data_IF_177718920420
#
_entry.id   IF_177718920420
#
_cell.length_a   1.000
_cell.length_b   1.000
_cell.length_c   1.000
_cell.angle_alpha   90.00
_cell.angle_beta   90.00
_cell.angle_gamma   90.00
#
_symmetry.space_group_name_H-M   'P 1'
#
loop_
_entity.id
_entity.type
_entity.pdbx_description
1 polymer ?
#
# COMPACT_ATOMS: atom_id res chain seq x y z
N UNK A 1 10.57 16.96 10.58
CA UNK A 1 10.35 17.07 11.98
C UNK A 1 9.17 17.37 12.70
N UNK A 2 8.66 16.59 13.23
CA UNK A 2 7.04 16.63 13.92
C UNK A 2 7.29 17.31 15.29
N UNK A 3 6.65 18.39 15.85
CA UNK A 3 6.17 19.19 17.20
C UNK A 3 5.51 18.93 17.34
N UNK A 4 4.94 19.23 18.61
CA UNK A 4 3.58 19.40 19.40
C UNK A 4 3.36 21.23 19.81
N UNK A 5 2.78 21.92 18.82
CA UNK A 5 2.07 22.91 19.51
C UNK A 5 0.50 23.27 19.96
N UNK A 6 0.36 23.71 21.51
CA UNK A 6 -0.72 23.67 21.72
C UNK A 6 -1.43 22.53 21.62
N UNK A 7 -1.00 21.36 21.78
CA UNK A 7 -1.58 20.07 21.36
C UNK A 7 -2.06 19.65 20.36
N UNK A 8 -1.65 20.37 19.16
CA UNK A 8 -1.18 20.17 17.87
C UNK A 8 -0.26 19.26 17.34
N UNK A 9 -0.28 18.30 16.39
CA UNK A 9 0.81 17.79 15.73
C UNK A 9 1.69 18.44 14.54
N UNK A 10 2.47 18.98 14.35
CA UNK A 10 2.37 19.86 13.42
C UNK A 10 4.06 19.23 12.55
N UNK A 11 4.19 19.16 11.57
CA UNK A 11 5.88 18.67 10.66
C UNK A 11 5.87 20.28 10.30
N UNK A 12 7.42 20.18 10.62
CA UNK A 12 8.51 21.37 10.36
C UNK A 12 8.84 20.80 8.99
N UNK A 13 8.90 21.10 8.22
CA UNK A 13 9.70 20.90 6.53
C UNK A 13 10.29 22.11 5.88
N UNK A 14 11.51 21.55 6.18
CA UNK A 14 12.77 22.90 5.56
C UNK A 14 12.78 22.44 3.95
N UNK A 15 12.91 23.44 3.14
CA UNK A 15 13.30 23.38 1.92
C UNK A 15 13.52 24.27 1.67
N UNK A 16 15.06 24.15 1.25
CA UNK A 16 16.20 25.24 0.96
C UNK A 16 16.39 26.23 2.23
N UNK A 17 16.16 27.56 2.22
CA UNK A 17 16.37 28.41 3.21
C UNK A 17 15.10 28.55 4.00
N UNK A 18 14.02 27.63 3.54
CA UNK A 18 12.38 28.24 4.46
C UNK A 18 11.97 26.98 5.23
N UNK A 19 11.43 27.43 6.48
CA UNK A 19 10.91 26.48 7.04
C UNK A 19 9.03 26.61 6.88
N UNK A 20 8.34 25.56 6.23
CA UNK A 20 7.12 25.28 6.31
C UNK A 20 6.61 24.32 7.61
N UNK A 21 5.54 24.90 8.02
CA UNK A 21 4.63 24.44 8.98
C UNK A 21 2.70 23.80 8.60
N UNK A 22 2.77 22.69 8.50
CA UNK A 22 1.05 21.95 8.24
C UNK A 22 1.19 20.88 9.14
N UNK A 23 -0.30 20.25 9.31
CA UNK A 23 -0.81 19.40 10.04
C UNK A 23 0.33 18.32 9.70
N UNK A 24 0.57 17.66 11.05
CA UNK A 24 1.55 16.26 10.96
C UNK A 24 0.73 15.02 10.37
N UNK A 25 -0.01 14.93 10.41
CA UNK A 25 -1.11 13.90 10.24
C UNK A 25 -1.89 14.20 9.00
N UNK A 26 -1.48 13.09 7.89
CA UNK A 26 -2.39 12.99 6.59
C UNK A 26 -4.24 12.84 6.95
N UNK A 27 -4.65 14.09 6.34
CA UNK A 27 -6.26 13.80 5.82
C UNK A 27 -6.62 12.45 5.47
N UNK A 28 -5.80 11.11 5.26
CA UNK A 28 -6.56 10.17 4.69
C UNK A 28 -6.83 9.11 5.58
N UNK A 29 -5.44 8.59 6.15
CA UNK A 29 -5.82 7.84 7.08
C UNK A 29 -5.01 7.56 7.92
N UNK A 30 -4.84 9.21 8.79
CA UNK A 30 -3.60 9.76 9.79
C UNK A 30 -2.41 8.87 9.99
N UNK A 31 -1.81 9.22 8.24
CA UNK A 31 -0.46 8.74 8.62
C UNK A 31 0.61 9.45 8.91
N UNK A 32 2.09 9.43 9.25
CA UNK A 32 2.72 10.34 9.80
C UNK A 32 3.49 10.97 9.13
N UNK A 33 3.13 12.34 8.49
CA UNK A 33 4.05 12.94 7.32
C UNK A 33 5.30 13.55 7.86
N UNK A 34 5.62 13.70 8.97
CA UNK A 34 7.06 13.61 9.00
C UNK A 34 8.43 12.25 9.00
N UNK A 35 7.49 10.99 8.75
CA UNK A 35 8.23 10.01 8.13
C UNK A 35 8.08 10.03 6.56
N UNK A 36 7.51 11.22 5.78
CA UNK A 36 7.13 10.98 4.61
C UNK A 36 8.55 11.56 4.17
N UNK A 37 8.14 11.38 2.36
CA UNK A 37 9.49 11.58 1.52
C UNK A 37 9.12 13.20 0.74
N UNK A 38 10.08 14.04 0.77
CA UNK A 38 10.02 14.95 0.65
C UNK A 38 10.80 15.25 -0.77
N UNK A 39 10.11 15.67 -1.93
CA UNK A 39 10.44 16.03 -3.17
C UNK A 39 9.60 17.61 -3.94
N UNK A 40 11.08 18.60 -3.52
CA UNK A 40 11.04 19.81 -3.77
C UNK A 40 9.72 20.37 -2.91
N UNK A 41 8.66 21.16 -3.30
CA UNK A 41 7.70 21.56 -2.17
C UNK A 41 6.55 20.11 -1.86
N UNK A 42 6.63 19.32 -2.76
CA UNK A 42 5.91 17.68 -2.98
C UNK A 42 6.27 16.96 -1.55
N UNK A 43 5.10 17.06 -0.17
CA UNK A 43 4.93 15.97 1.06
C UNK A 43 4.72 14.54 0.45
N UNK A 44 5.30 13.53 0.52
CA UNK A 44 4.36 12.47 0.09
C UNK A 44 3.82 11.64 1.81
N UNK A 45 3.15 11.28 2.15
CA UNK A 45 2.91 10.68 2.83
C UNK A 45 3.06 8.90 2.84
N UNK A 46 3.90 8.60 3.43
CA UNK A 46 4.59 7.39 4.17
C UNK A 46 3.41 5.98 3.71
N UNK A 47 1.95 6.34 4.16
CA UNK A 47 0.87 5.17 3.84
C UNK A 47 0.59 4.73 2.59
N UNK A 48 0.18 6.16 2.12
CA UNK A 48 -0.75 5.85 1.28
C UNK A 48 -0.64 6.88 0.20
N UNK A 49 0.57 7.56 0.36
CA UNK A 49 1.86 8.36 -1.20
C UNK A 49 0.50 9.44 -1.03
N UNK A 50 -0.66 9.47 -0.25
CA UNK A 50 -1.11 11.00 -0.33
C UNK A 50 -0.08 12.35 -0.50
N UNK A 51 0.06 13.57 -1.58
CA UNK A 51 1.01 14.27 -1.68
C UNK A 51 0.64 15.89 -1.03
N UNK A 52 0.97 16.31 -0.39
CA UNK A 52 0.49 17.88 0.00
C UNK A 52 2.14 19.11 -0.83
N UNK A 53 1.22 20.18 -0.54
CA UNK A 53 2.40 21.21 -1.07
C UNK A 53 2.28 21.77 0.12
N UNK A 54 3.68 21.73 0.63
CA UNK A 54 4.25 22.28 2.21
C UNK A 54 4.25 23.41 2.03
N UNK A 55 3.91 24.29 1.16
CA UNK A 55 3.45 25.82 1.20
C UNK A 55 2.24 25.95 1.81
N UNK A 56 1.65 25.58 1.39
CA UNK A 56 -0.04 26.04 1.15
C UNK A 56 -0.85 24.85 1.72
N UNK A 57 -0.14 23.60 2.74
CA UNK A 57 -1.09 22.03 2.50
C UNK A 57 -2.06 21.46 2.03
N UNK A 58 -2.07 22.09 0.98
CA UNK A 58 -3.15 21.77 0.04
C UNK A 58 -3.01 20.44 -0.74
N UNK A 59 -3.87 19.34 -0.80
CA UNK A 59 -3.28 18.22 -1.40
C UNK A 59 -3.04 18.45 -2.68
N UNK A 60 -2.56 17.72 -3.53
CA UNK A 60 -2.53 17.11 -4.90
C UNK A 60 -3.75 17.14 -5.83
N UNK A 61 -3.64 17.48 -6.60
CA UNK A 61 -4.98 17.52 -8.01
C UNK A 61 -5.14 16.04 -7.92
N UNK A 62 -3.65 15.07 -8.11
CA UNK A 62 -3.77 13.40 -8.30
C UNK A 62 -4.33 12.78 -7.02
N UNK A 63 -4.56 13.64 -5.84
CA UNK A 63 -4.46 13.05 -4.37
C UNK A 63 -5.92 13.00 -4.24
N UNK A 64 -6.87 11.80 -4.64
CA UNK A 64 -8.55 12.47 -4.75
C UNK A 64 -9.14 11.67 -3.73
N UNK A 65 -8.12 10.93 -2.51
CA UNK A 65 -8.59 10.16 -1.40
C UNK A 65 -7.86 10.49 -0.37
N UNK A 66 -7.44 12.44 -0.14
CA UNK A 66 -7.06 12.88 0.90
C UNK A 66 -7.76 14.33 0.65
N UNK A 67 -7.98 15.40 1.69
CA UNK A 67 -8.39 16.49 1.66
C UNK A 67 -6.74 17.58 2.13
N UNK A 68 -7.36 18.96 1.80
CA UNK A 68 -6.10 19.53 2.31
C UNK A 68 -5.85 19.95 3.93
N UNK A 69 -4.82 19.97 4.03
CA UNK A 69 -4.64 20.28 5.63
C UNK A 69 -4.16 21.71 6.21
N UNK A 70 -3.92 21.86 7.30
CA UNK A 70 -3.89 23.48 7.32
C UNK A 70 -2.68 23.72 7.72
N UNK A 71 -2.33 25.00 7.16
CA UNK A 71 -0.92 25.41 7.08
C UNK A 71 -0.79 26.28 7.74
N UNK A 72 0.24 26.97 8.39
CA UNK A 72 0.99 27.25 9.51
C UNK A 72 1.96 28.81 9.32
N UNK A 73 2.30 29.59 9.66
CA UNK A 73 2.94 30.96 9.61
C UNK A 73 4.10 30.34 10.52
N UNK A 74 5.35 30.05 9.94
CA UNK A 74 6.18 30.31 10.77
C UNK A 74 7.09 31.60 10.61
N UNK A 75 8.07 31.69 11.73
CA UNK A 75 8.36 32.70 12.08
C UNK A 75 10.20 32.13 12.51
N UNK A 76 11.18 32.44 12.08
CA UNK A 76 12.51 32.41 12.47
C UNK A 76 13.46 33.55 12.90
N UNK A 77 13.82 33.14 14.21
CA UNK A 77 14.50 34.45 14.75
C UNK A 77 15.99 34.32 14.56
N UNK A 78 16.52 35.00 13.61
CA UNK A 78 17.82 34.93 12.98
C UNK A 78 18.82 35.51 13.82
N UNK A 79 18.65 35.54 15.02
CA UNK A 79 19.92 35.75 16.51
C UNK A 79 19.99 34.71 17.05
N UNK A 80 18.57 34.12 17.34
CA UNK A 80 18.49 32.74 18.28
C UNK A 80 18.13 31.78 17.36
N UNK A 81 18.20 31.77 16.72
CA UNK A 81 17.43 30.20 15.64
C UNK A 81 16.23 29.91 15.91
N UNK A 82 15.68 30.59 16.87
CA UNK A 82 14.28 29.86 17.10
C UNK A 82 12.91 29.34 16.18
N UNK A 83 12.43 29.18 16.37
CA UNK A 83 11.13 29.14 15.31
C UNK A 83 9.86 28.98 16.18
N UNK A 84 9.32 29.69 15.89
CA UNK A 84 7.57 29.87 16.37
C UNK A 84 6.87 29.98 14.85
N UNK A 85 5.80 29.12 15.32
CA UNK A 85 4.59 28.65 14.72
C UNK A 85 3.41 29.79 15.50
N UNK A 86 2.95 30.42 14.43
CA UNK A 86 1.60 30.82 14.49
C UNK A 86 0.22 30.06 14.15
N UNK A 87 -1.23 29.62 14.81
CA UNK A 87 -2.03 29.37 14.71
C UNK A 87 -2.99 30.77 13.43
N UNK A 88 -2.79 31.66 13.21
CA UNK A 88 -3.92 32.86 12.64
C UNK A 88 -3.71 32.46 11.41
N UNK A 89 -5.38 31.76 11.36
CA UNK A 89 -5.62 31.51 9.93
C UNK A 89 -5.81 32.84 9.27
N UNK A 90 -4.60 33.40 8.59
CA UNK A 90 -4.87 34.33 7.72
C UNK A 90 -5.63 34.11 6.24
N UNK A 91 -6.83 34.39 6.15
CA UNK A 91 -7.74 34.68 5.55
C UNK A 91 -7.13 34.31 4.13
N UNK A 92 -7.90 33.62 3.39
CA UNK A 92 -7.84 33.22 1.61
C UNK A 92 -7.08 34.44 0.66
N UNK A 93 -6.37 34.79 0.00
CA UNK A 93 -6.84 36.12 -1.00
C UNK A 93 -5.76 36.71 -1.45
N UNK A 94 -4.61 36.26 -0.99
CA UNK A 94 -3.45 37.77 -0.80
C UNK A 94 -1.95 37.17 -1.73
N UNK A 95 -1.36 36.11 -1.72
CA UNK A 95 -0.29 35.27 -2.37
C UNK A 95 -0.47 34.94 -3.37
N UNK A 96 -1.19 34.52 -4.28
CA UNK A 96 -1.48 33.85 -5.65
C UNK A 96 -1.28 34.30 -6.51
N UNK A 97 -0.43 35.51 -6.81
CA UNK A 97 -0.20 36.24 -7.98
C UNK A 97 1.40 36.32 -8.14
N UNK A 98 2.07 36.14 -6.82
CA UNK A 98 3.59 35.91 -7.10
C UNK A 98 4.54 33.94 -7.37
N UNK A 99 3.45 33.19 -7.15
CA UNK A 99 4.06 32.08 -7.34
C UNK A 99 3.61 31.60 -8.96
N UNK A 100 3.10 32.49 -9.85
CA UNK A 100 3.28 32.04 -11.16
C UNK A 100 4.61 32.82 -12.05
N UNK A 101 5.35 33.54 -11.35
CA UNK A 101 6.42 33.83 -12.26
C UNK A 101 7.97 33.12 -11.44
N UNK A 102 7.82 32.68 -10.37
CA UNK A 102 9.21 32.17 -9.87
C UNK A 102 8.84 30.64 -10.79
N UNK A 103 8.09 29.31 -11.54
CA UNK A 103 8.28 28.57 -11.97
C UNK A 103 8.58 28.73 -13.25
N UNK A 104 9.44 29.54 -14.05
CA UNK A 104 10.09 29.86 -14.88
C UNK A 104 11.69 30.08 -15.02
N UNK A 105 11.76 29.85 -13.65
CA UNK A 105 13.58 30.46 -14.07
C UNK A 105 14.38 28.88 -13.47
N UNK A 106 13.83 27.72 -13.26
CA UNK A 106 14.71 27.34 -12.45
C UNK A 106 15.19 25.52 -13.45
N UNK A 107 16.47 25.74 -13.63
CA UNK A 107 16.78 24.77 -14.97
C UNK A 107 16.87 23.58 -14.26
N UNK A 108 16.06 22.48 -13.99
CA UNK A 108 15.82 20.99 -14.13
C UNK A 108 16.08 20.95 -15.72
N UNK A 109 17.42 19.85 -15.36
CA UNK A 109 17.31 19.01 -16.98
C UNK A 109 16.19 18.45 -17.83
N UNK A 110 15.62 19.30 -18.74
CA UNK A 110 14.08 18.78 -19.30
C UNK A 110 13.27 17.20 -19.94
N UNK A 111 14.80 16.48 -19.47
CA UNK A 111 14.34 14.64 -19.64
C UNK A 111 13.88 14.20 -18.23
N UNK A 112 14.43 14.91 -16.73
CA UNK A 112 13.82 14.24 -15.80
C UNK A 112 12.89 14.90 -15.37
N UNK A 113 12.29 16.25 -15.88
CA UNK A 113 10.90 16.70 -15.69
C UNK A 113 9.72 15.89 -16.89
N UNK A 114 10.33 15.21 -17.84
CA UNK A 114 9.84 14.82 -18.85
C UNK A 114 8.96 13.30 -18.40
N UNK A 115 9.93 12.24 -17.55
CA UNK A 115 9.79 11.50 -16.90
C UNK A 115 9.24 11.43 -15.92
N UNK A 116 8.77 12.70 -14.83
CA UNK A 116 8.14 12.84 -13.78
C UNK A 116 6.76 13.29 -14.44
N UNK A 117 6.44 13.92 -15.01
CA UNK A 117 5.58 14.61 -15.69
C UNK A 117 4.51 13.52 -16.46
N UNK A 118 5.28 12.47 -17.04
CA UNK A 118 4.83 10.98 -17.95
C UNK A 118 4.46 10.65 -16.18
N UNK A 119 5.16 10.10 -15.43
CA UNK A 119 4.58 9.02 -14.32
C UNK A 119 3.32 9.50 -13.25
N UNK A 120 3.97 11.06 -13.40
CA UNK A 120 2.64 11.89 -12.68
C UNK A 120 1.12 11.44 -13.39
N UNK A 121 1.55 11.47 -14.32
CA UNK A 121 -0.06 11.66 -15.57
C UNK A 121 -0.46 10.20 -15.28
N UNK A 122 0.35 9.05 -15.64
CA UNK A 122 -0.19 7.90 -15.36
C UNK A 122 -0.94 7.49 -14.06
N UNK A 123 -0.50 8.02 -13.35
CA UNK A 123 -0.64 7.64 -11.30
C UNK A 123 -1.97 8.89 -11.23
N UNK A 124 -2.19 9.66 -11.88
CA UNK A 124 -2.86 10.57 -11.90
C UNK A 124 -4.44 10.40 -13.05
N UNK A 125 -4.66 9.05 -14.19
CA UNK A 125 -5.44 8.86 -15.07
C UNK A 125 -6.67 7.83 -14.28
N UNK A 126 -7.86 8.61 -14.57
CA UNK A 126 -8.91 8.03 -14.23
C UNK A 126 -9.29 6.90 -15.60
N UNK A 127 -9.57 5.74 -14.58
CA UNK A 127 -9.59 4.60 -15.67
C UNK A 127 -10.89 4.31 -15.34
N UNK A 128 -11.77 3.35 -16.35
CA UNK A 128 -12.99 2.65 -15.57
C UNK A 128 -12.96 1.07 -15.92
N UNK A 129 -13.36 0.47 -14.87
CA UNK A 129 -13.44 -0.47 -15.08
C UNK A 129 -14.85 -1.31 -14.69
N UNK A 130 -14.91 -2.77 -15.97
CA UNK A 130 -16.21 -2.98 -16.28
C UNK A 130 -16.25 -3.96 -15.03
N UNK A 131 -17.09 -4.64 -14.37
CA UNK A 131 -17.49 -5.75 -13.43
C UNK A 131 -17.59 -6.39 -13.98
N UNK A 132 -16.94 -7.99 -14.22
CA UNK A 132 -17.19 -9.03 -14.88
C UNK A 132 -17.59 -10.36 -14.42
N UNK A 133 -16.97 -10.85 -13.57
CA UNK A 133 -17.85 -11.59 -12.04
C UNK A 133 -17.45 -11.35 -11.05
N UNK A 134 -18.05 -11.80 -9.79
CA UNK A 134 -18.00 -11.67 -8.55
C UNK A 134 -18.01 -13.19 -7.78
N UNK A 135 -17.20 -13.40 -6.65
CA UNK A 135 -17.32 -14.84 -6.48
C UNK A 135 -17.23 -14.60 -4.49
N UNK A 136 -17.85 -15.68 -4.34
CA UNK A 136 -17.80 -15.60 -2.67
C UNK A 136 -16.91 -16.98 -2.49
N UNK A 137 -15.96 -16.66 -1.69
CA UNK A 137 -15.42 -18.00 -1.02
C UNK A 137 -16.14 -18.47 0.07
N UNK A 138 -16.74 -20.20 -0.33
CA UNK A 138 -17.55 -20.13 0.37
C UNK A 138 -17.26 -21.02 1.63
N UNK A 139 -18.32 -20.66 2.81
CA UNK A 139 -18.35 -19.77 4.00
C UNK A 139 -17.40 -19.16 4.69
N UNK A 140 -17.31 -18.15 4.07
CA UNK A 140 -16.34 -16.82 4.75
C UNK A 140 -16.93 -15.68 4.31
N UNK A 141 -16.28 -14.64 5.43
CA UNK A 141 -16.89 -13.36 4.33
C UNK A 141 -16.06 -12.82 3.12
N UNK A 142 -15.31 -13.80 2.59
CA UNK A 142 -14.16 -13.26 1.51
C UNK A 142 -14.91 -13.15 0.18
N UNK A 143 -14.94 -12.13 -0.75
CA UNK A 143 -15.17 -12.05 -2.00
C UNK A 143 -14.38 -11.68 -2.99
N UNK A 144 -13.95 -12.34 -3.85
CA UNK A 144 -13.29 -11.22 -5.46
C UNK A 144 -14.25 -10.83 -6.66
N UNK A 145 -13.48 -9.87 -6.93
CA UNK A 145 -14.41 -9.61 -7.87
C UNK A 145 -12.89 -9.31 -9.16
N UNK A 146 -13.65 -9.49 -10.28
CA UNK A 146 -12.87 -9.66 -11.50
C UNK A 146 -13.75 -8.40 -12.42
N UNK A 147 -12.60 -7.45 -12.92
CA UNK A 147 -13.37 -6.35 -13.40
C UNK A 147 -12.09 -6.48 -15.02
N UNK A 148 -13.05 -5.83 -16.06
CA UNK A 148 -12.75 -6.10 -17.34
C UNK A 148 -11.37 -5.27 -16.91
N UNK A 149 -9.84 -5.94 -17.97
CA UNK A 149 -8.73 -4.79 -17.39
C UNK A 149 -8.75 -3.44 -18.96
N UNK A 150 -9.16 -2.34 -18.63
CA UNK A 150 -8.52 -1.21 -19.25
C UNK A 150 -6.69 -1.25 -19.70
N UNK A 151 -6.76 -0.34 -20.09
CA UNK A 151 -4.98 -0.17 -20.29
C UNK A 151 -4.23 0.28 -18.95
N UNK A 152 -4.76 -0.29 -17.96
CA UNK A 152 -3.63 -0.09 -16.82
C UNK A 152 -2.42 -1.18 -16.64
N UNK A 153 -1.01 -0.50 -16.47
CA UNK A 153 0.10 -1.02 -16.42
C UNK A 153 0.63 -0.89 -15.39
N UNK A 154 1.27 -2.00 -14.49
CA UNK A 154 1.06 -2.45 -12.96
C UNK A 154 2.18 -3.14 -12.61
N UNK A 155 2.95 -3.05 -11.92
CA UNK A 155 4.43 -4.00 -10.92
C UNK A 155 3.50 -4.96 -10.57
N UNK A 156 3.74 -6.44 -10.01
CA UNK A 156 2.99 -7.40 -9.07
C UNK A 156 3.34 -7.05 -8.02
N UNK A 157 2.42 -6.77 -6.94
CA UNK A 157 2.10 -6.29 -6.12
C UNK A 157 1.81 -4.98 -5.65
N UNK A 158 1.13 -4.34 -6.47
CA UNK A 158 0.95 -2.79 -6.87
C UNK A 158 -0.42 -3.00 -6.46
N UNK A 159 -1.35 -1.81 -5.74
CA UNK A 159 -2.76 -1.59 -5.17
C UNK A 159 -3.12 -0.03 -6.64
N UNK A 160 -4.27 -0.12 -6.41
CA UNK A 160 -5.29 0.90 -7.01
C UNK A 160 -6.39 1.56 -6.00
N UNK A 161 -6.48 2.19 -6.40
CA UNK A 161 -7.99 3.00 -5.37
C UNK A 161 -9.53 2.62 -6.65
N UNK A 162 -10.60 2.79 -6.07
CA UNK A 162 -11.64 1.89 -6.42
C UNK A 162 -12.91 3.15 -6.04
N UNK A 163 -13.74 4.01 -7.14
CA UNK A 163 -14.61 5.01 -6.11
C UNK A 163 -16.29 3.81 -6.58
N UNK A 164 -16.62 3.87 -5.99
CA UNK A 164 -18.19 3.28 -5.89
C UNK A 164 -19.13 4.57 -5.52
N UNK A 165 -19.74 4.49 -6.77
CA UNK A 165 -21.00 5.79 -6.18
C UNK A 165 -22.26 4.86 -5.85
N UNK A 166 -23.09 6.00 -4.54
CA UNK A 166 -23.71 5.37 -4.21
C UNK A 166 -23.16 5.02 -2.56
N UNK A 167 -22.66 5.17 -2.35
CA UNK A 167 -22.00 4.80 -0.66
C UNK A 167 -22.47 6.02 -0.18
N UNK A 168 -23.18 5.88 1.13
CA UNK A 168 -23.88 6.85 2.03
C UNK A 168 -23.33 6.12 3.10
N UNK A 169 -22.92 7.06 4.05
CA UNK A 169 -22.88 7.07 5.49
C UNK A 169 -21.52 5.95 5.70
N UNK A 170 -20.27 6.25 4.66
CA UNK A 170 -19.20 5.42 4.82
C UNK A 170 -18.45 6.51 5.32
N UNK A 171 -17.42 6.37 6.66
CA UNK A 171 -17.12 7.32 7.72
C UNK A 171 -15.65 7.54 6.65
N UNK A 172 -15.15 6.36 5.66
CA UNK A 172 -14.09 6.58 4.63
C UNK A 172 -14.36 6.91 3.44
N UNK A 173 -15.40 7.66 3.44
CA UNK A 173 -16.36 8.03 2.19
C UNK A 173 -16.30 6.76 0.57
N UNK A 174 -16.61 7.45 -0.72
CA UNK A 174 -16.80 6.52 -1.31
C UNK A 174 -15.80 5.94 -2.21
N UNK A 175 -14.52 5.90 -1.83
CA UNK A 175 -12.53 5.84 -2.62
C UNK A 175 -12.62 4.14 -1.60
N UNK A 176 -11.70 3.39 -1.77
CA UNK A 176 -10.77 2.53 -1.19
C UNK A 176 -9.90 2.32 -2.01
N UNK A 177 -8.62 1.58 -1.56
CA UNK A 177 -7.26 1.09 -2.12
C UNK A 177 -7.97 -0.32 -2.07
N UNK A 178 -7.38 -1.19 -3.02
CA UNK A 178 -7.24 -2.44 -2.91
C UNK A 178 -6.07 -3.04 -3.80
N UNK A 179 -4.97 -3.85 -2.94
CA UNK A 179 -3.77 -4.55 -3.99
C UNK A 179 -4.81 -5.57 -4.91
N UNK A 180 -3.52 -5.17 -6.87
CA UNK A 180 -4.00 -5.78 -7.38
C UNK A 180 -3.84 -7.66 -7.42
N UNK A 181 -4.72 -8.00 -6.63
CA UNK A 181 -4.29 -9.57 -6.72
C UNK A 181 -4.18 -10.41 -8.38
N UNK A 182 -4.54 -9.79 -9.41
CA UNK A 182 -4.40 -10.01 -10.56
C UNK A 182 -2.65 -9.73 -10.68
N UNK A 183 -2.17 -10.42 -11.54
CA UNK A 183 -0.54 -10.15 -11.74
C UNK A 183 -0.87 -9.73 -13.47
N UNK A 184 0.27 -8.62 -13.47
CA UNK A 184 0.40 -7.84 -14.76
C UNK A 184 0.21 -9.05 -16.01
N UNK A 185 0.83 -10.52 -16.00
CA UNK A 185 1.02 -11.23 -16.96
C UNK A 185 -0.78 -11.40 -17.46
N UNK A 186 -1.51 -10.96 -15.99
CA UNK A 186 -3.31 -11.43 -16.56
C UNK A 186 -3.50 -10.27 -17.41
N UNK A 187 -3.75 -10.28 -18.88
CA UNK A 187 -3.79 -9.75 -19.40
C UNK A 187 -5.72 -9.09 -19.74
N UNK A 188 -6.89 -10.13 -19.16
CA UNK A 188 -7.85 -9.88 -19.79
C UNK A 188 -8.77 -9.37 -18.69
N UNK A 189 -7.97 -9.21 -17.35
CA UNK A 189 -9.05 -8.47 -15.98
C UNK A 189 -7.98 -8.03 -14.72
N UNK A 190 -8.54 -7.11 -14.09
CA UNK A 190 -8.15 -6.96 -12.59
C UNK A 190 -8.99 -7.66 -12.12
N UNK A 191 -7.79 -7.90 -10.88
CA UNK A 191 -8.63 -9.17 -9.44
C UNK A 191 -8.33 -8.40 -8.59
N UNK A 192 -9.66 -8.23 -7.60
CA UNK A 192 -9.35 -7.90 -6.30
C UNK A 192 -9.92 -8.81 -5.42
N UNK A 193 -9.61 -8.94 -4.15
CA UNK A 193 -10.46 -9.69 -3.03
C UNK A 193 -10.37 -8.90 -1.86
N UNK A 194 -11.53 -9.21 -1.28
CA UNK A 194 -11.63 -8.41 -0.21
C UNK A 194 -12.82 -9.03 1.54
N UNK A 195 -12.77 -8.98 2.73
CA UNK A 195 -13.49 -9.22 3.89
C UNK A 195 -15.13 -8.26 2.91
N UNK A 196 -16.07 -8.92 3.24
CA UNK A 196 -17.22 -8.17 2.93
C UNK A 196 -17.59 -7.85 4.77
N UNK A 197 -17.12 -7.08 5.06
CA UNK A 197 -17.34 -6.56 6.84
C UNK A 197 -18.34 -5.74 6.79
N UNK A 198 -19.14 -4.95 7.89
CA UNK A 198 -19.59 -3.81 7.96
C UNK A 198 -19.70 -2.50 8.16
N UNK A 199 -19.17 -2.50 6.57
CA UNK A 199 -19.24 -0.72 6.39
C UNK A 199 -19.45 -0.52 5.34
N UNK A 200 -20.87 0.43 4.79
CA UNK A 200 -21.48 0.82 3.71
C UNK A 200 -20.81 0.57 2.50
N UNK A 201 -19.23 0.68 2.08
CA UNK A 201 -18.95 0.80 0.80
C UNK A 201 -18.75 -0.60 0.75
N UNK A 202 -18.00 -1.58 1.67
CA UNK A 202 -17.92 -3.19 1.47
C UNK A 202 -19.57 -3.48 0.90
N UNK A 203 -20.10 -3.25 1.89
CA UNK A 203 -21.82 -3.41 1.02
C UNK A 203 -22.02 -2.95 0.08
N UNK A 204 -21.35 -1.90 -0.54
CA UNK A 204 -21.78 -1.35 -1.95
C UNK A 204 -21.24 -2.09 -3.00
N UNK A 205 -20.06 -2.23 -2.90
CA UNK A 205 -18.94 -3.08 -3.53
C UNK A 205 -20.17 -4.87 -3.65
N UNK A 206 -20.33 -5.49 -2.82
CA UNK A 206 -20.69 -6.57 -2.97
C UNK A 206 -22.34 -6.80 -3.87
N UNK A 207 -23.08 -5.42 -3.41
CA UNK A 207 -24.28 -5.46 -4.37
C UNK A 207 -23.93 -4.60 -5.47
N UNK A 208 -22.86 -4.87 -6.36
CA UNK A 208 -22.68 -4.68 -7.77
C UNK A 208 -23.18 -5.39 -8.51
N UNK A 209 -23.95 -5.34 -9.49
CA UNK A 209 -23.98 -5.79 -10.65
C UNK A 209 -23.16 -6.11 -11.77
N UNK A 210 -22.92 -7.15 -12.55
CA UNK A 210 -22.47 -7.29 -13.54
C UNK A 210 -22.37 -7.01 -14.58
N UNK A 211 -21.63 -6.10 -14.91
CA UNK A 211 -21.48 -4.94 -16.17
C UNK A 211 -21.53 -3.63 -15.58
N UNK A 212 -21.58 -3.53 -14.35
CA UNK A 212 -21.12 -2.16 -13.53
C UNK A 212 -19.67 -1.55 -13.89
N UNK A 213 -19.68 -0.46 -14.72
CA UNK A 213 -18.60 0.46 -14.37
C UNK A 213 -18.57 1.06 -13.33
N UNK A 214 -17.18 1.15 -12.90
CA UNK A 214 -16.29 1.63 -11.88
C UNK A 214 -15.54 3.08 -11.66
N UNK A 215 -14.98 3.90 -11.49
CA UNK A 215 -13.58 4.53 -11.46
C UNK A 215 -12.53 4.24 -10.94
N UNK A 216 -11.50 3.73 -10.96
CA UNK A 216 -10.46 3.94 -10.61
C UNK A 216 -8.94 4.54 -10.94
N UNK A 217 -7.91 4.67 -9.61
CA UNK A 217 -6.69 5.16 -10.05
C UNK A 217 -5.90 4.79 -9.44
N UNK A 218 -4.82 4.67 -10.42
CA UNK A 218 -3.56 3.83 -9.74
C UNK A 218 -2.72 3.54 -11.13
N UNK A 219 -1.41 2.91 -11.40
CA UNK A 219 -1.57 1.62 -10.02
C UNK A 219 -0.09 2.57 -9.09
N UNK A 220 -0.17 2.23 -7.85
CA UNK A 220 0.50 2.76 -7.09
C UNK A 220 1.00 1.69 -5.86
N UNK A 221 2.47 1.91 -5.00
CA UNK A 221 2.73 1.17 -3.90
C UNK A 221 4.21 0.85 -4.30
N UNK A 222 5.15 0.58 -3.87
CA UNK A 222 6.47 0.31 -3.94
C UNK A 222 6.88 -1.20 -3.44
N UNK A 223 5.52 -1.93 -2.46
CA UNK A 223 5.67 -3.37 -2.32
C UNK A 223 5.35 -4.30 -3.41
N UNK A 224 6.70 -4.24 -4.25
CA UNK A 224 6.63 -4.97 -5.14
C UNK A 224 8.17 -6.07 -4.87
N UNK A 225 8.16 -7.49 -5.89
CA UNK A 225 8.66 -8.29 -5.36
C UNK A 225 10.56 -8.05 -6.23
N UNK A 226 11.20 -8.17 -5.12
CA UNK A 226 12.76 -7.35 -5.78
C UNK A 226 13.49 -8.01 -7.43
N UNK A 227 14.30 -6.91 -7.63
CA UNK A 227 14.61 -7.97 -8.69
C UNK A 227 15.86 -8.82 -8.77
N UNK A 228 16.64 -8.37 -7.94
CA UNK A 228 17.88 -8.95 -7.76
C UNK A 228 17.04 -10.42 -7.37
N UNK A 229 17.11 -11.63 -8.22
CA UNK A 229 16.68 -12.86 -7.66
C UNK A 229 18.12 -14.02 -7.08
N UNK A 230 18.99 -13.32 -7.02
CA UNK A 230 19.91 -14.41 -6.40
C UNK A 230 19.74 -14.18 -4.49
N UNK A 231 18.81 -13.27 -4.16
CA UNK A 231 18.56 -13.22 -3.06
C UNK A 231 16.80 -13.43 -2.82
N UNK A 232 16.77 -14.82 -2.01
CA UNK A 232 15.27 -15.16 -1.61
C UNK A 232 14.25 -14.39 -1.27
N UNK A 233 13.00 -14.76 -1.45
CA UNK A 233 12.01 -14.08 -1.10
C UNK A 233 11.38 -14.73 -0.11
N UNK A 234 10.73 -14.40 1.12
CA UNK A 234 10.00 -14.92 2.20
C UNK A 234 8.83 -14.07 2.71
N UNK A 235 7.34 -14.99 1.98
CA UNK A 235 6.35 -13.56 2.04
C UNK A 235 5.30 -14.22 3.27
N UNK A 236 5.26 -13.42 4.08
CA UNK A 236 4.59 -13.86 5.68
C UNK A 236 3.37 -13.07 5.04
N UNK A 237 2.36 -14.01 5.00
CA UNK A 237 0.66 -13.50 4.40
C UNK A 237 0.05 -13.87 5.85
N UNK A 238 -1.28 -12.98 5.95
CA UNK A 238 -2.18 -12.79 7.14
C UNK A 238 -3.51 -12.60 6.02
N UNK A 239 -4.16 -13.94 6.17
CA UNK A 239 -5.46 -13.98 5.66
C UNK A 239 -5.86 -13.06 4.34
N UNK A 240 -6.59 -12.16 4.37
CA UNK A 240 -6.85 -11.06 3.09
C UNK A 240 -5.49 -11.07 2.75
N UNK A 241 -4.29 -10.48 3.31
CA UNK A 241 -2.83 -9.99 2.72
C UNK A 241 -2.31 -10.71 1.88
N UNK A 242 -3.08 -12.23 1.55
CA UNK A 242 -2.67 -12.67 0.12
C UNK A 242 -2.61 -12.30 -1.02
N UNK A 243 -3.77 -11.10 -1.13
CA UNK A 243 -3.66 -10.42 -2.37
C UNK A 243 -2.75 -9.75 -3.29
N UNK A 244 -1.40 -9.69 -2.68
CA UNK A 244 -0.34 -8.73 -3.17
C UNK A 244 0.86 -9.81 -3.53
N UNK A 245 0.69 -11.18 -3.21
CA UNK A 245 1.65 -12.20 -2.84
C UNK A 245 1.13 -13.24 -4.60
N UNK A 246 -0.10 -13.08 -3.99
CA UNK A 246 -0.82 -13.61 -5.41
C UNK A 246 -0.80 -13.23 -6.67
N UNK A 247 -0.20 -11.93 -6.70
CA UNK A 247 0.00 -11.23 -8.30
C UNK A 247 1.54 -11.47 -8.37
N UNK A 248 2.49 -11.33 -6.83
CA UNK A 248 3.82 -11.89 -7.40
C UNK A 248 4.08 -13.08 -7.42
N UNK A 249 3.62 -13.87 -6.96
CA UNK A 249 3.74 -15.68 -7.03
C UNK A 249 3.25 -16.18 -8.94
N UNK A 250 1.96 -15.42 -9.03
CA UNK A 250 1.40 -15.81 -10.31
C UNK A 250 2.60 -14.73 -11.08
N UNK A 251 3.17 -13.92 -11.55
CA UNK A 251 4.29 -12.96 -12.54
C UNK A 251 5.67 -13.70 -12.54
N UNK A 252 5.77 -14.01 -11.09
CA UNK A 252 7.21 -15.11 -11.07
C UNK A 252 6.95 -16.64 -12.04
N UNK A 253 5.97 -16.68 -11.57
CA UNK A 253 5.69 -17.75 -12.38
C UNK A 253 5.32 -18.21 -14.02
N UNK A 254 4.68 -17.31 -14.03
CA UNK A 254 4.49 -17.07 -16.07
C UNK A 254 5.82 -16.28 -16.56
N UNK A 255 6.48 -15.74 -15.83
CA UNK A 255 7.68 -14.84 -16.53
C UNK A 255 8.66 -16.49 -16.14
N UNK A 256 9.06 -17.45 -15.60
CA UNK A 256 10.38 -18.27 -15.51
C UNK A 256 11.02 -17.56 -14.39
N UNK A 257 10.56 -16.80 -13.29
CA UNK A 257 11.66 -15.89 -13.14
C UNK A 257 12.60 -16.73 -11.84
N UNK A 258 14.06 -16.62 -11.81
CA UNK A 258 14.92 -17.63 -11.12
C UNK A 258 14.24 -17.05 -9.40
N UNK A 259 13.78 -16.13 -9.07
CA UNK A 259 13.42 -15.97 -7.65
C UNK A 259 13.16 -17.19 -6.95
N UNK A 260 13.44 -17.31 -6.06
CA UNK A 260 13.50 -18.57 -5.23
C UNK A 260 12.22 -18.07 -3.96
N UNK A 261 10.80 -18.07 -3.97
CA UNK A 261 10.16 -17.77 -3.25
C UNK A 261 9.90 -18.77 -2.40
N UNK A 262 9.28 -18.47 -1.17
CA UNK A 262 8.85 -19.47 -0.15
C UNK A 262 7.59 -18.77 0.70
N UNK A 263 6.23 -18.65 0.81
CA UNK A 263 5.72 -18.22 1.42
C UNK A 263 5.13 -19.08 2.59
N UNK A 264 4.57 -17.98 3.67
CA UNK A 264 3.81 -18.59 4.57
C UNK A 264 2.28 -18.22 4.75
N UNK A 265 1.54 -18.60 4.60
CA UNK A 265 0.29 -18.08 4.57
C UNK A 265 -0.96 -18.59 5.31
N UNK A 266 -1.08 -17.79 6.54
CA UNK A 266 -1.71 -18.02 7.89
C UNK A 266 -3.25 -17.47 7.67
N UNK A 267 -3.80 -18.69 8.02
CA UNK A 267 -5.43 -18.41 8.06
C UNK A 267 -6.46 -18.97 9.67
N UNK A 268 -7.45 -18.52 9.68
CA UNK A 268 -8.44 -19.29 10.68
C UNK A 268 -8.53 -20.36 10.90
N UNK A 269 -9.15 -21.43 9.80
CA UNK A 269 -9.22 -22.44 9.32
C UNK A 269 -8.60 -22.77 7.87
N UNK A 270 -8.95 -23.85 7.27
CA UNK A 270 -8.69 -24.01 5.97
C UNK A 270 -9.66 -23.25 5.02
N UNK A 271 -11.28 -23.71 5.45
CA UNK A 271 -12.18 -23.00 4.57
C UNK A 271 -11.50 -21.40 4.20
N UNK A 272 -10.73 -20.58 5.16
CA UNK A 272 -10.43 -18.90 4.70
C UNK A 272 -9.07 -18.92 3.89
N UNK A 273 -8.30 -20.03 3.21
CA UNK A 273 -7.25 -20.31 2.03
C UNK A 273 -7.76 -19.60 1.01
N UNK A 274 -7.90 -18.76 0.42
CA UNK A 274 -7.71 -17.99 -0.30
C UNK A 274 -6.81 -18.08 -1.15
N UNK A 275 -7.35 -18.22 -2.87
CA UNK A 275 -6.28 -19.28 -3.93
C UNK A 275 -5.84 -20.27 -3.92
N UNK A 276 -6.30 -20.98 -2.69
CA UNK A 276 -5.34 -22.15 -2.46
C UNK A 276 -4.77 -23.39 -3.86
N UNK A 277 -6.05 -23.80 -4.68
CA UNK A 277 -6.08 -24.02 -5.53
C UNK A 277 -4.74 -23.69 -6.90
N UNK A 278 -5.11 -22.60 -7.02
CA UNK A 278 -4.30 -21.58 -7.49
C UNK A 278 -2.52 -21.99 -7.61
N UNK A 279 -2.46 -21.72 -6.27
CA UNK A 279 -1.15 -21.72 -5.57
C UNK A 279 -0.82 -23.22 -5.52
N UNK A 280 -1.48 -24.08 -5.25
CA UNK A 280 -1.09 -25.27 -5.45
C UNK A 280 -0.62 -25.89 -7.26
N UNK A 281 -1.33 -25.66 -7.52
CA UNK A 281 -1.42 -25.50 -9.16
C UNK A 281 -0.03 -24.86 -9.77
N UNK A 282 0.60 -23.70 -8.88
CA UNK A 282 1.77 -22.92 -9.47
C UNK A 282 3.23 -24.08 -8.78
N UNK A 283 2.65 -24.11 -7.61
CA UNK A 283 3.80 -25.06 -7.23
C UNK A 283 4.21 -26.33 -7.85
N UNK A 284 3.26 -26.97 -8.52
CA UNK A 284 3.22 -27.71 -9.54
C UNK A 284 4.38 -27.64 -10.43
N UNK A 285 4.63 -26.35 -10.74
CA UNK A 285 5.11 -25.85 -12.21
C UNK A 285 5.94 -25.25 -12.44
N UNK A 286 6.39 -24.50 -10.76
CA UNK A 286 7.48 -23.52 -10.58
C UNK A 286 8.32 -24.22 -9.04
N UNK A 287 9.50 -24.98 -9.60
CA UNK A 287 10.32 -25.71 -8.62
C UNK A 287 11.35 -24.63 -7.57
N UNK A 288 11.17 -23.42 -7.99
CA UNK A 288 11.49 -22.32 -7.23
C UNK A 288 10.36 -21.43 -5.98
N UNK A 289 9.28 -22.35 -5.99
CA UNK A 289 7.96 -21.78 -5.24
C UNK A 289 8.03 -22.69 -4.17
N UNK A 290 7.44 -22.05 -2.59
CA UNK A 290 7.25 -23.07 -1.74
C UNK A 290 5.89 -22.44 -0.84
N UNK A 291 5.12 -22.65 -0.49
CA UNK A 291 3.89 -22.60 0.16
C UNK A 291 3.81 -23.29 1.35
N UNK A 292 4.28 -22.76 2.24
CA UNK A 292 3.74 -23.40 3.75
C UNK A 292 2.27 -22.78 4.15
N UNK A 293 0.98 -23.02 4.77
CA UNK A 293 -0.32 -23.08 5.00
C UNK A 293 0.00 -23.63 6.55
N UNK A 294 -1.03 -22.55 7.02
CA UNK A 294 -0.93 -22.71 8.93
C UNK A 294 -2.01 -21.98 9.10
N UNK A 295 -2.85 -23.15 10.15
CA UNK A 295 -4.15 -22.75 10.70
C UNK A 295 -4.00 -22.65 12.12
N UNK A 296 -4.69 -21.13 12.51
CA UNK A 296 -4.77 -20.91 14.05
C UNK A 296 -5.43 -21.45 14.78
N UNK A 297 -7.05 -21.66 14.31
CA UNK A 297 -8.12 -21.92 14.81
C UNK A 297 -8.89 -23.39 14.57
N UNK A 298 -7.97 -24.10 13.94
CA UNK A 298 -8.35 -25.73 13.27
C UNK A 298 -8.04 -26.54 14.70
N UNK A 299 -9.23 -26.74 14.82
CA UNK A 299 -8.98 -27.97 16.28
C UNK A 299 -9.00 -29.59 15.57
N UNK A 300 -9.26 -29.89 14.12
CA UNK A 300 -9.16 -31.00 13.93
C UNK A 300 -7.89 -31.82 13.72
N UNK A 301 -8.18 -33.01 13.59
CA UNK A 301 -6.54 -33.32 13.43
C UNK A 301 -5.92 -34.07 12.35
N UNK A 302 -7.37 -33.69 10.87
CA UNK A 302 -7.38 -34.08 9.95
C UNK A 302 -6.29 -32.80 8.91
N UNK A 303 -5.98 -31.79 9.56
CA UNK A 303 -5.09 -30.96 9.14
C UNK A 303 -3.21 -31.23 8.26
N UNK A 304 -3.54 -30.93 7.41
CA UNK A 304 -2.12 -31.84 7.23
C UNK A 304 -1.10 -30.91 6.84
N UNK A 305 -1.36 -29.71 7.04
CA UNK A 305 -0.53 -28.25 6.87
C UNK A 305 0.53 -28.08 8.36
N UNK A 306 0.81 -26.82 8.72
CA UNK A 306 1.06 -26.01 9.85
C UNK A 306 -0.07 -25.96 11.02
N UNK A 307 -0.05 -25.77 11.64
CA UNK A 307 -0.92 -25.30 12.73
C UNK A 307 -0.45 -24.20 13.81
N UNK A 308 -0.81 -23.03 14.31
CA UNK A 308 -0.74 -21.60 15.07
C UNK A 308 -0.09 -21.00 14.24
N UNK A 309 0.66 -19.37 14.76
CA UNK A 309 0.54 -18.61 14.12
C UNK A 309 1.87 -18.68 13.98
N UNK A 310 2.67 -17.96 13.07
CA UNK A 310 4.18 -17.76 12.14
C UNK A 310 4.78 -17.62 13.24
N UNK A 311 5.88 -18.54 13.35
CA UNK A 311 6.94 -18.28 14.37
C UNK A 311 8.37 -18.19 14.14
N UNK A 312 9.46 -17.87 14.68
CA UNK A 312 10.79 -18.49 14.21
C UNK A 312 10.59 -19.50 14.11
N UNK A 313 10.74 -20.48 14.62
CA UNK A 313 10.93 -22.04 14.97
C UNK A 313 9.72 -22.72 13.53
N UNK A 314 8.67 -22.26 12.65
CA UNK A 314 8.05 -22.16 12.20
C UNK A 314 8.86 -21.62 10.67
N UNK A 315 9.39 -20.76 10.49
CA UNK A 315 10.62 -20.28 9.51
C UNK A 315 11.39 -20.78 9.23
N UNK A 316 12.35 -21.31 10.89
CA UNK A 316 13.68 -22.07 10.82
C UNK A 316 13.11 -23.55 10.02
N UNK A 317 11.91 -24.51 10.55
CA UNK A 317 11.87 -25.64 9.67
C UNK A 317 11.58 -25.79 7.99
N UNK A 318 11.16 -24.29 7.49
CA UNK A 318 11.01 -24.60 6.04
C UNK A 318 11.80 -23.72 5.38
N UNK A 319 12.51 -22.41 6.04
CA UNK A 319 14.03 -22.15 4.93
C UNK A 319 15.44 -22.12 5.29
N UNK A 320 16.01 -23.14 5.23
CA UNK A 320 17.80 -23.13 5.03
C UNK A 320 18.50 -21.69 5.77
N UNK A 321 19.31 -22.01 6.67
CA UNK A 321 19.87 -20.59 7.46
C UNK A 321 20.67 -20.01 6.24
N UNK A 322 21.22 -20.38 5.34
CA UNK A 322 22.16 -20.17 3.65
C UNK A 322 21.02 -18.62 3.07
N UNK A 323 19.65 -19.41 3.29
CA UNK A 323 18.83 -18.27 2.67
C UNK A 323 18.08 -17.68 3.70
N UNK A 324 18.04 -17.73 4.54
CA UNK A 324 17.79 -16.75 5.92
C UNK A 324 18.49 -15.39 5.67
N UNK A 325 20.19 -15.82 5.38
CA UNK A 325 20.89 -14.74 5.97
C UNK A 325 20.86 -13.27 4.51
N UNK A 326 20.33 -14.26 3.29
CA UNK A 326 20.00 -13.56 2.38
C UNK A 326 18.38 -13.03 1.90
N UNK A 327 17.52 -13.62 2.28
CA UNK A 327 16.16 -12.90 1.91
C UNK A 327 15.75 -12.05 1.96
N UNK A 328 15.11 -11.68 1.54
CA UNK A 328 14.25 -10.26 1.68
C UNK A 328 12.88 -10.40 2.03
N UNK A 329 12.78 -10.34 2.91
CA UNK A 329 11.21 -10.66 3.29
C UNK A 329 10.12 -9.71 3.61
N UNK A 330 8.86 -10.25 3.15
CA UNK A 330 7.59 -9.23 2.87
C UNK A 330 6.02 -9.85 3.66
N UNK A 331 5.86 -8.77 4.45
CA UNK A 331 4.52 -9.16 5.16
C UNK A 331 3.47 -8.52 5.16
N UNK A 332 2.47 -8.91 4.87
CA UNK A 332 1.10 -8.60 4.49
C UNK A 332 -0.26 -9.05 5.36
N UNK A 333 -0.88 -8.53 6.42
CA UNK A 333 -1.90 -8.95 6.93
C UNK A 333 -2.24 -7.66 7.64
N UNK A 334 -2.71 -8.00 8.63
CA UNK A 334 -3.55 -7.49 9.85
C UNK A 334 -2.65 -6.69 10.50
N UNK A 335 -2.94 -5.47 11.04
CA UNK A 335 -1.80 -4.49 11.74
C UNK A 335 -1.13 -5.41 12.90
N UNK A 336 -2.02 -5.91 13.95
CA UNK A 336 -1.27 -6.60 15.05
C UNK A 336 -0.48 -8.29 14.20
N UNK A 337 -0.56 -8.49 13.37
CA UNK A 337 0.39 -9.60 12.85
C UNK A 337 1.40 -9.03 12.30
N UNK A 338 1.46 -7.44 11.33
CA UNK A 338 2.30 -6.77 10.69
C UNK A 338 3.20 -6.72 11.89
N UNK A 339 2.83 -5.90 13.46
CA UNK A 339 3.53 -5.61 14.49
C UNK A 339 4.76 -6.65 15.09
N UNK A 340 4.13 -7.83 14.92
CA UNK A 340 4.48 -9.38 15.88
C UNK A 340 5.34 -10.18 14.70
N UNK A 341 5.57 -9.88 13.61
CA UNK A 341 6.58 -10.59 12.73
C UNK A 341 7.28 -9.51 12.19
N UNK A 342 7.01 -8.30 12.40
CA UNK A 342 8.27 -7.06 12.46
C UNK A 342 9.16 -7.30 13.41
N UNK A 343 8.85 -7.44 14.98
CA UNK A 343 9.20 -7.91 16.07
C UNK A 343 9.64 -9.23 16.01
N UNK A 344 9.18 -10.17 15.67
CA UNK A 344 9.86 -11.73 15.66
C UNK A 344 11.36 -11.79 14.23
N UNK A 345 11.02 -10.88 13.48
CA UNK A 345 12.11 -10.69 12.19
C UNK A 345 13.45 -10.26 13.16
N UNK A 346 13.02 -8.89 13.12
CA UNK A 346 14.23 -8.22 14.02
C UNK A 346 15.25 -8.89 14.88
N UNK A 347 14.15 -8.63 16.30
CA UNK A 347 14.61 -9.24 17.66
C UNK A 347 14.98 -10.82 17.71
N UNK A 348 14.22 -11.90 17.18
CA UNK A 348 14.79 -12.97 17.42
C UNK A 348 15.35 -13.64 16.20
N UNK A 349 15.46 -13.30 15.34
CA UNK A 349 15.87 -13.99 13.35
C UNK A 349 16.74 -12.97 13.26
N UNK A 350 17.02 -11.51 13.93
CA UNK A 350 17.93 -10.54 13.59
C UNK A 350 18.08 -10.10 12.26
N UNK A 351 17.02 -10.07 11.14
CA UNK A 351 17.10 -9.65 10.13
C UNK A 351 17.07 -8.35 10.12
N UNK A 352 17.65 -7.42 9.54
CA UNK A 352 17.80 -5.87 9.24
C UNK A 352 16.61 -5.50 8.47
N UNK A 353 16.62 -4.11 8.95
CA UNK A 353 15.36 -4.08 8.36
C UNK A 353 15.09 -3.40 7.30
N UNK A 354 16.01 -3.52 6.56
CA UNK A 354 16.06 -2.54 4.75
C UNK A 354 16.08 -4.20 4.21
N UNK A 355 15.99 -5.34 5.06
CA UNK A 355 15.01 -6.37 4.48
C UNK A 355 13.85 -7.02 4.51
N UNK A 356 13.16 -5.90 5.54
CA UNK A 356 12.05 -6.20 5.67
C UNK A 356 10.91 -4.78 4.88
N UNK A 357 10.12 -5.30 4.07
CA UNK A 357 9.23 -4.72 3.63
C UNK A 357 7.49 -5.16 3.96
N UNK A 358 7.37 -4.25 4.16
CA UNK A 358 5.47 -4.07 4.82
C UNK A 358 4.54 -3.41 4.12
N UNK A 359 3.33 -3.97 3.84
CA UNK A 359 2.20 -3.42 3.23
C UNK A 359 1.11 -3.90 4.33
N UNK A 360 0.38 -2.66 4.70
CA UNK A 360 -0.52 -2.52 5.49
C UNK A 360 -1.88 -2.12 5.22
N UNK A 361 -2.96 -3.37 5.85
CA UNK A 361 -4.24 -3.33 5.51
C UNK A 361 -5.22 -2.53 6.61
N UNK A 362 -5.37 -1.12 6.31
CA UNK A 362 -5.35 -0.26 7.68
C UNK A 362 -7.05 -0.02 7.37
N UNK A 363 -7.69 -0.90 6.36
CA UNK A 363 -9.20 -0.36 6.01
C UNK A 363 -10.06 -1.36 6.31
N UNK A 364 -9.83 -2.15 7.64
CA UNK A 364 -10.56 -3.27 7.81
C UNK A 364 -11.46 -2.96 9.14
#
# INVERSE_FOLDING_TARGET
>A
MRVEVEGKPIVLVKVKDRIYAMDAVCSHEGGPLEEGTLDGYSLKCPWHYAIFDVRNAKVSDQTVWATNLNSYQVQVDKATGDISVSFDVSSEGKQLKQSHEERKNEGAQDDDRKFYEEEERKASRKLGFKLVSKEELEGTDIMTFKFARSELDFSAGQFAYFKLDGVIGDPKGPIRHFSLASSPTEREYILISTRIRDSPYKKRLASLQIGTEIEAWGPQGEFVLHENYSKPAVFLSGGIGVTPFRSMIRFATDKHLPAKITMFDSNRSQQNILYKNEFDGWVARNENLKIIYTVTDDSSSEWPGEKGRIDKAMIERHVEQNDLDKSIFYICGPPAMLKAMQEMLQQQLRIPKERVKVEEFTGY
#
